data_IF_386197158059
#
_entry.id   IF_386197158059
#
_cell.length_a   1.000
_cell.length_b   1.000
_cell.length_c   1.000
_cell.angle_alpha   90.00
_cell.angle_beta   90.00
_cell.angle_gamma   90.00
#
_symmetry.space_group_name_H-M   'P 1'
#
loop_
_entity.id
_entity.type
_entity.pdbx_description
1 polymer ?
#
# COMPACT_ATOMS: atom_id res chain seq x y z
N UNK A 1 11.78 34.37 29.30
CA UNK A 1 10.56 35.00 29.67
C UNK A 1 10.22 35.38 27.83
N UNK A 2 9.59 34.71 27.86
CA UNK A 2 8.49 33.65 28.26
C UNK A 2 7.97 32.21 28.26
N UNK A 3 7.82 31.50 28.69
CA UNK A 3 7.40 29.99 28.77
C UNK A 3 5.79 29.55 28.09
N UNK A 4 5.81 29.03 27.50
CA UNK A 4 4.27 28.56 27.19
C UNK A 4 4.40 26.73 26.88
N UNK A 5 5.04 26.37 27.70
CA UNK A 5 4.13 24.54 28.28
C UNK A 5 2.67 24.92 28.71
N UNK A 6 2.35 24.22 27.53
CA UNK A 6 0.77 23.50 28.16
C UNK A 6 0.50 22.32 28.02
N UNK A 7 0.37 21.47 29.74
CA UNK A 7 0.17 20.56 30.11
C UNK A 7 -0.85 19.93 30.07
N UNK A 8 -1.13 18.77 29.88
CA UNK A 8 -2.26 17.48 30.34
C UNK A 8 -3.77 17.70 30.90
N UNK A 9 -4.20 16.77 29.95
CA UNK A 9 -5.50 16.14 31.00
C UNK A 9 -5.57 14.71 30.75
N UNK A 10 -5.19 14.03 31.87
CA UNK A 10 -5.88 12.57 31.71
C UNK A 10 -7.19 12.43 32.38
N UNK A 11 -8.16 11.89 32.64
CA UNK A 11 -9.35 11.21 33.30
C UNK A 11 -9.76 9.55 32.74
N UNK A 12 -9.72 8.94 33.53
CA UNK A 12 -9.34 7.10 34.21
C UNK A 12 -11.41 6.69 34.23
N UNK A 13 -11.72 5.88 33.36
CA UNK A 13 -12.86 4.75 34.05
C UNK A 13 -12.74 4.15 33.12
N UNK A 14 -12.72 2.66 34.33
CA UNK A 14 -13.18 1.33 33.55
C UNK A 14 -14.53 0.82 33.46
N UNK A 15 -14.87 -0.21 32.61
CA UNK A 15 -15.49 -1.39 32.56
C UNK A 15 -15.83 -1.87 31.01
N UNK A 16 -16.12 -3.52 30.92
CA UNK A 16 -16.11 -4.14 30.61
C UNK A 16 -17.61 -4.70 30.03
N UNK A 17 -18.03 -5.19 28.82
CA UNK A 17 -17.76 -5.87 27.70
C UNK A 17 -18.59 -6.26 26.48
N UNK A 18 -17.71 -6.38 25.69
CA UNK A 18 -18.38 -7.27 23.92
C UNK A 18 -19.17 -6.69 22.75
N UNK A 19 -18.48 -7.27 21.89
CA UNK A 19 -19.13 -6.95 20.36
C UNK A 19 -18.57 -5.50 19.41
N UNK A 20 -17.63 -6.11 18.80
CA UNK A 20 -17.85 -5.45 16.96
C UNK A 20 -17.74 -3.90 17.17
N UNK A 21 -17.18 -3.24 17.98
CA UNK A 21 -16.23 -1.64 17.02
C UNK A 21 -14.90 -1.55 17.77
N UNK A 22 -14.68 -0.95 16.17
CA UNK A 22 -13.29 -0.57 15.65
C UNK A 22 -12.75 0.19 17.11
N UNK A 23 -11.94 -0.59 18.11
CA UNK A 23 -11.01 -0.56 18.58
C UNK A 23 -9.50 0.00 18.14
N UNK A 24 -9.67 1.53 17.62
CA UNK A 24 -8.22 1.57 17.22
C UNK A 24 -7.23 2.51 17.96
N UNK A 25 -6.58 1.37 18.63
CA UNK A 25 -5.65 1.74 19.09
C UNK A 25 -4.80 3.19 19.40
N UNK A 26 -4.46 3.93 20.45
CA UNK A 26 -3.86 5.55 20.47
C UNK A 26 -2.37 5.56 19.22
N UNK A 27 -2.55 4.72 18.25
CA UNK A 27 -1.27 4.47 17.74
C UNK A 27 -1.61 5.96 16.20
N UNK A 28 -0.66 6.35 15.87
CA UNK A 28 -0.34 7.78 15.48
C UNK A 28 -1.21 7.33 13.73
N UNK A 29 -2.06 8.25 13.67
CA UNK A 29 -2.72 8.36 12.58
C UNK A 29 -2.08 9.10 11.46
N UNK A 30 -1.81 9.00 10.24
CA UNK A 30 -1.42 9.98 8.96
C UNK A 30 -2.40 9.74 7.92
N UNK A 31 -3.04 11.31 8.09
CA UNK A 31 -3.87 11.75 7.39
C UNK A 31 -3.29 12.68 5.91
N UNK A 32 -3.90 12.35 4.64
CA UNK A 32 -3.67 13.46 3.22
C UNK A 32 -4.57 14.50 3.75
N UNK A 33 -3.57 15.33 3.38
CA UNK A 33 -3.63 16.88 3.28
C UNK A 33 -4.60 17.20 2.09
N UNK A 34 -4.65 16.13 1.39
CA UNK A 34 -5.65 16.58 0.12
C UNK A 34 -6.61 15.81 0.01
N UNK A 35 -6.99 14.91 0.44
CA UNK A 35 -8.42 14.22 0.64
C UNK A 35 -8.93 14.02 2.01
N UNK A 36 -8.21 13.94 2.97
CA UNK A 36 -8.53 13.93 4.49
C UNK A 36 -8.33 11.98 4.79
N UNK A 37 -8.20 11.30 3.81
CA UNK A 37 -8.17 9.67 4.07
C UNK A 37 -7.09 9.61 4.91
N UNK A 38 -7.18 8.20 5.93
CA UNK A 38 -6.50 8.37 7.06
C UNK A 38 -5.96 6.81 7.03
N UNK A 39 -4.48 6.89 7.42
CA UNK A 39 -3.70 5.45 7.28
C UNK A 39 -2.82 5.34 8.63
N UNK A 40 -2.70 4.55 8.97
CA UNK A 40 -1.85 3.74 10.21
C UNK A 40 -0.63 3.29 10.11
N UNK A 41 0.09 3.83 8.89
CA UNK A 41 1.42 4.17 8.29
C UNK A 41 1.65 5.23 8.10
N UNK A 42 2.85 6.22 8.03
CA UNK A 42 3.45 7.05 7.48
C UNK A 42 4.04 7.37 5.74
N UNK A 43 4.43 5.87 5.54
CA UNK A 43 5.21 5.65 4.19
C UNK A 43 2.89 5.49 2.98
N UNK A 44 2.06 5.37 3.68
CA UNK A 44 1.24 4.48 3.27
C UNK A 44 0.57 5.78 2.69
N UNK A 45 0.31 6.54 3.53
CA UNK A 45 -0.41 7.81 3.75
C UNK A 45 0.49 8.55 2.52
N UNK A 46 1.66 8.69 2.41
CA UNK A 46 3.12 9.06 1.47
C UNK A 46 2.62 8.68 0.04
N UNK A 47 2.54 7.17 -0.05
CA UNK A 47 2.49 7.24 -1.07
C UNK A 47 1.32 6.83 -1.52
N UNK A 48 -0.01 7.28 -0.80
CA UNK A 48 -0.97 7.79 -1.36
C UNK A 48 -1.14 8.70 -1.93
N UNK A 49 -0.49 10.32 -1.57
CA UNK A 49 -0.45 11.10 -2.07
C UNK A 49 0.56 11.08 -3.11
N UNK A 50 1.54 10.34 -3.44
CA UNK A 50 2.08 10.53 -4.35
C UNK A 50 1.45 9.91 -5.74
N UNK A 51 0.67 9.13 -5.44
CA UNK A 51 0.13 7.91 -6.33
C UNK A 51 -1.17 8.45 -6.74
N UNK A 52 -2.05 9.30 -6.28
CA UNK A 52 -3.57 9.85 -6.34
C UNK A 52 -3.30 11.28 -6.55
N UNK A 53 -2.24 11.75 -5.97
CA UNK A 53 -2.46 13.53 -6.12
C UNK A 53 -1.52 13.88 -6.83
N UNK A 54 -0.49 13.39 -7.09
CA UNK A 54 1.03 13.60 -7.95
C UNK A 54 0.81 13.29 -9.50
N UNK A 55 0.83 14.44 -10.51
CA UNK A 55 0.89 13.47 -11.42
C UNK A 55 2.88 13.29 -12.21
N UNK A 56 3.66 13.29 -10.86
CA UNK A 56 4.89 13.07 -11.23
C UNK A 56 5.05 10.94 -11.18
N UNK A 57 5.78 11.26 -12.35
CA UNK A 57 6.02 9.42 -12.56
C UNK A 57 7.25 9.00 -13.30
N UNK A 58 8.04 9.42 -12.10
CA UNK A 58 9.43 9.62 -11.59
C UNK A 58 10.46 8.10 -12.06
N UNK A 59 9.90 6.94 -12.66
CA UNK A 59 10.33 6.01 -13.17
C UNK A 59 10.49 5.49 -14.57
N UNK A 60 11.30 6.04 -15.38
CA UNK A 60 10.64 5.74 -16.97
C UNK A 60 11.39 4.65 -16.94
N UNK A 61 10.96 3.85 -18.31
CA UNK A 61 11.40 2.71 -19.20
C UNK A 61 12.12 2.98 -19.98
N UNK A 62 13.46 2.78 -20.11
CA UNK A 62 14.47 3.13 -20.94
C UNK A 62 14.23 2.76 -22.27
N UNK A 63 13.48 1.48 -22.18
CA UNK A 63 13.15 0.53 -23.82
C UNK A 63 11.69 1.55 -24.29
N UNK A 64 10.58 1.98 -23.82
CA UNK A 64 9.46 2.61 -24.43
C UNK A 64 9.08 3.65 -23.74
N UNK A 65 10.07 4.47 -23.15
CA UNK A 65 9.43 5.59 -22.13
C UNK A 65 8.26 5.43 -21.33
N UNK A 66 7.76 4.58 -20.95
CA UNK A 66 6.41 4.88 -20.32
C UNK A 66 7.60 4.65 -19.03
N UNK A 67 6.04 6.18 -18.05
CA UNK A 67 6.87 6.42 -16.69
C UNK A 67 5.69 5.25 -15.85
N UNK A 68 6.34 4.83 -14.60
CA UNK A 68 5.86 4.65 -13.64
C UNK A 68 6.18 5.71 -12.46
N UNK A 69 4.85 5.10 -11.52
CA UNK A 69 5.18 6.01 -10.19
C UNK A 69 5.83 5.25 -9.27
N UNK A 70 5.93 4.09 -9.52
CA UNK A 70 6.61 3.11 -8.23
C UNK A 70 7.72 2.52 -8.54
N UNK A 71 9.22 2.20 -8.55
CA UNK A 71 10.26 1.28 -9.14
C UNK A 71 9.79 -0.05 -9.14
N UNK A 72 9.01 -0.20 -7.92
CA UNK A 72 8.60 -2.00 -8.28
C UNK A 72 7.74 -2.06 -9.29
N UNK A 73 6.27 -0.91 -9.93
CA UNK A 73 6.17 -0.84 -10.94
C UNK A 73 6.79 -1.15 -12.38
N UNK A 74 7.92 -0.25 -12.42
CA UNK A 74 8.83 0.16 -13.85
C UNK A 74 9.53 -1.97 -14.07
N UNK A 75 10.10 -2.02 -12.50
CA UNK A 75 10.58 -3.55 -12.64
C UNK A 75 10.49 -4.78 -13.25
N UNK A 76 8.91 -4.49 -12.70
CA UNK A 76 7.55 -5.38 -12.76
C UNK A 76 7.53 -5.29 -14.32
N UNK A 77 6.97 -4.15 -14.99
CA UNK A 77 6.75 -3.90 -16.53
C UNK A 77 8.03 -4.82 -17.14
N UNK A 78 9.01 -3.70 -16.79
CA UNK A 78 10.25 -4.87 -17.73
C UNK A 78 10.54 -6.04 -17.95
N UNK A 79 10.09 -6.67 -16.65
CA UNK A 79 10.01 -8.07 -16.65
C UNK A 79 8.86 -8.47 -17.45
N UNK A 80 7.73 -7.97 -17.60
CA UNK A 80 6.77 -8.82 -18.39
C UNK A 80 6.84 -8.23 -19.72
N UNK A 81 7.18 -7.22 -19.84
CA UNK A 81 7.03 -6.62 -21.54
C UNK A 81 7.88 -6.80 -22.14
N UNK A 82 9.31 -6.74 -21.30
CA UNK A 82 10.76 -6.42 -22.43
C UNK A 82 11.08 -8.33 -22.47
N UNK A 83 11.40 -8.80 -21.23
CA UNK A 83 12.12 -9.44 -20.88
C UNK A 83 11.11 -11.17 -20.82
N UNK A 84 9.96 -10.86 -20.69
CA UNK A 84 9.25 -11.98 -20.79
C UNK A 84 8.98 -13.43 -19.53
N UNK A 85 10.07 -12.70 -18.99
CA UNK A 85 10.16 -13.55 -17.52
C UNK A 85 9.02 -13.63 -16.45
N UNK A 86 8.71 -15.20 -16.04
CA UNK A 86 8.07 -15.22 -15.23
C UNK A 86 7.92 -16.27 -13.95
N UNK A 87 8.51 -15.29 -13.65
CA UNK A 87 9.35 -16.12 -11.87
C UNK A 87 8.78 -16.47 -11.01
N UNK A 88 7.31 -16.73 -11.28
CA UNK A 88 5.59 -17.34 -10.39
C UNK A 88 4.98 -18.34 -10.95
N UNK A 89 5.66 -19.57 -10.88
CA UNK A 89 5.15 -20.82 -11.04
C UNK A 89 3.94 -21.31 -10.04
N UNK A 90 2.81 -21.63 -10.31
CA UNK A 90 1.83 -22.55 -9.73
C UNK A 90 2.22 -23.43 -9.51
N UNK A 91 2.25 -24.05 -8.27
CA UNK A 91 2.83 -25.33 -8.28
C UNK A 91 1.45 -26.66 -8.34
N UNK A 92 0.30 -26.15 -8.70
CA UNK A 92 -0.86 -26.93 -8.54
C UNK A 92 -1.13 -26.97 -10.40
N UNK A 93 -1.19 -25.87 -11.47
CA UNK A 93 -1.40 -25.94 -12.67
C UNK A 93 -0.33 -25.74 -13.76
N UNK A 94 1.02 -25.48 -13.25
CA UNK A 94 2.26 -24.74 -13.58
C UNK A 94 2.21 -23.74 -14.48
N UNK A 95 1.22 -22.82 -14.56
CA UNK A 95 1.41 -21.48 -15.26
C UNK A 95 1.86 -20.85 -14.36
N UNK A 96 2.82 -19.93 -14.93
CA UNK A 96 3.78 -19.15 -14.84
C UNK A 96 3.53 -17.47 -15.05
N UNK A 97 3.18 -16.61 -14.22
CA UNK A 97 3.13 -15.47 -13.95
C UNK A 97 3.76 -14.51 -12.87
N UNK A 98 3.76 -13.15 -13.49
CA UNK A 98 4.70 -12.11 -13.24
C UNK A 98 4.46 -11.55 -11.97
N UNK A 99 3.46 -11.70 -11.24
CA UNK A 99 3.07 -11.44 -9.69
C UNK A 99 2.22 -12.55 -9.31
N UNK A 100 3.38 -12.71 -7.74
CA UNK A 100 2.69 -13.21 -6.68
C UNK A 100 1.16 -13.67 -6.66
N UNK A 101 0.56 -12.70 -6.78
CA UNK A 101 -0.95 -12.87 -6.01
C UNK A 101 -2.01 -13.26 -7.51
N UNK A 102 -1.19 -13.28 -8.62
CA UNK A 102 -2.44 -13.58 -9.99
C UNK A 102 -2.51 -15.25 -10.32
N UNK A 103 -2.15 -16.15 -9.18
CA UNK A 103 -2.57 -17.62 -8.72
C UNK A 103 -3.92 -17.49 -8.61
N UNK A 104 -4.62 -15.91 -8.07
CA UNK A 104 -5.63 -16.96 -6.98
C UNK A 104 -7.19 -16.40 -8.35
N UNK A 105 -6.65 -16.47 -9.67
CA UNK A 105 -8.02 -16.17 -10.66
C UNK A 105 -7.61 -17.70 -11.60
N UNK A 106 -6.94 -19.00 -11.26
CA UNK A 106 -6.83 -20.16 -11.92
C UNK A 106 -8.27 -20.81 -11.44
N UNK A 107 -8.88 -20.69 -12.84
CA UNK A 107 -10.37 -21.32 -11.83
C UNK A 107 -9.93 -22.95 -11.48
N UNK A 108 -10.64 -22.83 -10.39
CA UNK A 108 -10.73 -24.09 -9.96
C UNK A 108 -11.03 -25.19 -10.60
N UNK A 109 -10.27 -26.31 -11.11
CA UNK A 109 -10.36 -27.29 -12.10
C UNK A 109 -11.22 -28.18 -11.40
N UNK A 110 -12.32 -28.02 -11.75
CA UNK A 110 -13.24 -28.92 -11.19
C UNK A 110 -13.09 -30.50 -11.72
N UNK A 111 -12.81 -30.97 -11.03
CA UNK A 111 -12.49 -32.33 -11.10
C UNK A 111 -14.20 -32.85 -10.73
#
# INVERSE_FOLDING_TARGET
MDKSEKKSKEVVSADNLNEQNTAISDDKRYVCDTCEETFTQESSMINHRDTIHSDQKDFACDKCEKKFEFQSHLNRHQISVHNGRKDFACERCEKKFVKKNEFAYAPKIST
#
